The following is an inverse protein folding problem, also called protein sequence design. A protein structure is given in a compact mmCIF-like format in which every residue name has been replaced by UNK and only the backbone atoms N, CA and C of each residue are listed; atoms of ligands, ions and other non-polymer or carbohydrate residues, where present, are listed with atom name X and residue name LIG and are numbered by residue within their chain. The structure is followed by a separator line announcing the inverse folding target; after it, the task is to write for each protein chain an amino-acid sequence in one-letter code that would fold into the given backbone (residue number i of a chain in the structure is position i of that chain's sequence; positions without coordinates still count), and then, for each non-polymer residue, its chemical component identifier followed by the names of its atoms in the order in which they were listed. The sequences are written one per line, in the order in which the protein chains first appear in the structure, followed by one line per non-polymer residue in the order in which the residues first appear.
data_IF_290320669819
#
_entry.id   IF_290320669819
#
_cell.length_a   1.000
_cell.length_b   1.000
_cell.length_c   1.000
_cell.angle_alpha   90.00
_cell.angle_beta   90.00
_cell.angle_gamma   90.00
#
_symmetry.space_group_name_H-M   'P 1'
#
loop_
_entity.id
_entity.type
_entity.pdbx_description
1 polymer ?
#
# COMPACT_ATOMS: atom_id res chain seq x y z
N UNK A 1 1.08 28.99 -10.70
CA UNK A 1 0.54 27.75 -10.44
C UNK A 1 1.01 26.93 -9.09
N UNK A 2 0.38 26.89 -7.44
CA UNK A 2 0.96 26.06 -6.51
C UNK A 2 -0.11 25.01 -6.63
N UNK A 3 1.09 24.20 -6.91
CA UNK A 3 0.35 22.75 -6.15
C UNK A 3 0.52 22.35 -4.90
N UNK A 4 -0.75 22.12 -4.82
CA UNK A 4 -1.23 22.26 -3.11
C UNK A 4 0.07 20.97 -2.63
N UNK A 5 0.94 21.00 -1.37
CA UNK A 5 1.80 20.11 -1.09
C UNK A 5 0.65 19.12 -0.20
N UNK A 6 0.26 18.04 -1.42
CA UNK A 6 -0.22 16.84 -0.79
C UNK A 6 0.01 15.87 -0.08
N UNK A 7 1.64 16.03 0.36
CA UNK A 7 2.28 15.03 1.34
C UNK A 7 1.47 14.75 2.39
N UNK A 8 1.33 15.61 3.01
CA UNK A 8 1.01 15.23 4.64
C UNK A 8 -1.06 14.34 4.26
N UNK A 9 -1.58 15.04 3.14
CA UNK A 9 -2.81 14.04 3.08
C UNK A 9 -2.53 12.43 2.49
N UNK A 10 -1.36 12.02 1.77
CA UNK A 10 -0.89 10.94 1.28
C UNK A 10 -0.08 10.40 2.78
N UNK A 11 0.35 10.73 3.37
CA UNK A 11 1.09 10.30 4.30
C UNK A 11 -0.45 9.65 5.56
N UNK A 12 -0.96 10.57 5.58
CA UNK A 12 -2.84 10.25 6.77
C UNK A 12 -3.14 9.28 5.65
N UNK A 13 -3.65 9.09 4.37
CA UNK A 13 -4.33 8.15 3.73
C UNK A 13 -3.15 6.74 3.91
N UNK A 14 -1.80 6.76 3.82
CA UNK A 14 -1.03 5.55 4.14
C UNK A 14 -1.11 5.27 5.69
N UNK A 15 -1.35 5.81 6.49
CA UNK A 15 -1.53 5.68 8.22
C UNK A 15 -2.88 4.89 7.99
N UNK A 16 -4.10 5.60 7.25
CA UNK A 16 -5.19 4.99 7.65
C UNK A 16 -5.39 3.49 6.66
N UNK A 17 -4.92 3.26 6.19
CA UNK A 17 -4.61 2.22 4.85
C UNK A 17 -3.89 1.22 5.48
N UNK A 18 -2.87 1.21 6.20
CA UNK A 18 -1.99 0.82 7.13
C UNK A 18 -3.13 -0.13 8.41
N UNK A 19 -3.49 1.09 8.75
CA UNK A 19 -4.60 0.50 10.05
C UNK A 19 -5.60 -0.28 9.87
N UNK A 20 -5.90 -0.78 8.09
CA UNK A 20 -7.68 -1.05 8.02
C UNK A 20 -7.21 -2.32 7.55
N UNK A 21 -5.43 -2.42 6.42
CA UNK A 21 -4.83 -3.77 6.74
C UNK A 21 -4.75 -4.79 7.83
N UNK A 22 -3.93 -4.15 9.04
CA UNK A 22 -4.07 -4.63 9.98
C UNK A 22 -4.58 -5.30 10.37
N UNK A 23 -5.99 -4.46 10.75
CA UNK A 23 -7.05 -4.55 11.20
C UNK A 23 -7.75 -6.05 10.72
N UNK A 24 -7.83 -5.88 8.93
CA UNK A 24 -8.62 -6.47 8.24
C UNK A 24 -7.77 -8.04 8.34
N UNK A 25 -6.62 -8.06 8.45
CA UNK A 25 -5.48 -9.67 8.37
C UNK A 25 -4.83 -10.18 9.62
N UNK A 26 -5.39 -9.79 10.84
CA UNK A 26 -4.86 -9.39 11.75
C UNK A 26 -4.18 -11.04 12.33
N UNK A 27 -5.11 -11.83 11.91
CA UNK A 27 -4.76 -13.18 11.72
C UNK A 27 -3.83 -13.99 10.97
N UNK A 28 -3.79 -13.48 9.88
CA UNK A 28 -3.24 -13.38 8.63
C UNK A 28 -1.84 -12.82 8.01
N UNK A 29 -1.67 -11.70 9.05
CA UNK A 29 -0.12 -10.98 8.68
C UNK A 29 0.75 -11.69 9.49
N UNK A 30 1.74 -11.33 8.59
CA UNK A 30 3.26 -12.09 8.91
C UNK A 30 3.77 -10.60 9.84
N UNK A 31 4.74 -11.05 10.48
CA UNK A 31 5.80 -10.39 11.18
C UNK A 31 6.87 -10.00 10.79
N UNK A 32 7.68 -8.97 10.97
CA UNK A 32 8.78 -8.35 10.58
C UNK A 32 9.16 -8.62 12.29
N UNK A 33 10.43 -8.82 11.47
CA UNK A 33 11.48 -8.68 13.20
C UNK A 33 12.80 -8.47 12.70
N UNK A 34 13.24 -7.33 13.67
CA UNK A 34 14.10 -6.12 13.34
C UNK A 34 15.46 -6.61 14.08
N UNK A 35 16.80 -5.63 13.46
CA UNK A 35 18.14 -5.94 14.02
C UNK A 35 18.06 -5.90 15.67
N UNK A 36 17.16 -5.27 16.22
CA UNK A 36 17.29 -4.92 17.68
C UNK A 36 16.31 -6.29 18.22
N UNK A 37 15.62 -7.06 17.85
CA UNK A 37 15.05 -8.12 18.16
C UNK A 37 12.94 -7.81 18.31
N UNK A 38 13.31 -6.52 17.89
CA UNK A 38 11.82 -5.86 18.24
C UNK A 38 10.59 -6.60 16.71
N UNK A 39 9.29 -6.52 17.03
CA UNK A 39 8.53 -7.20 16.08
C UNK A 39 7.34 -5.98 15.72
N UNK A 40 6.60 -6.28 14.85
CA UNK A 40 5.64 -5.12 13.98
C UNK A 40 4.89 -6.05 12.74
N UNK A 41 3.68 -6.09 13.05
CA UNK A 41 3.00 -6.45 11.42
C UNK A 41 3.35 -6.24 10.08
N UNK A 42 3.51 -6.79 9.49
CA UNK A 42 4.40 -6.73 8.37
C UNK A 42 4.27 -6.17 7.00
N UNK A 43 4.26 -5.36 6.82
CA UNK A 43 3.45 -3.92 6.10
C UNK A 43 4.58 -2.68 5.84
N UNK A 44 5.48 -3.20 4.60
CA UNK A 44 5.82 -2.47 3.70
C UNK A 44 5.57 -1.11 3.48
N UNK A 45 6.33 -0.04 3.92
CA UNK A 45 5.68 1.41 2.32
C UNK A 45 6.81 2.09 2.02
N UNK A 46 6.80 1.47 0.71
CA UNK A 46 7.64 2.12 -0.73
C UNK A 46 7.06 3.48 -1.18
N UNK A 47 7.46 4.25 -0.98
CA UNK A 47 7.19 5.64 -1.78
C UNK A 47 8.80 5.50 -2.42
N UNK A 48 7.60 5.80 -3.51
CA UNK A 48 8.54 6.75 -5.10
C UNK A 48 9.00 8.04 -4.84
N UNK A 49 9.72 8.34 -4.12
CA UNK A 49 10.09 9.62 -3.79
C UNK A 49 11.20 10.39 -2.95
N UNK A 50 12.05 11.19 -2.57
CA UNK A 50 13.24 11.40 -1.54
C UNK A 50 12.66 11.74 -0.65
N UNK A 51 10.83 11.60 -0.11
CA UNK A 51 10.04 12.46 0.48
C UNK A 51 9.43 11.15 1.50
N UNK A 52 9.10 9.63 1.40
CA UNK A 52 8.63 9.08 1.66
C UNK A 52 9.48 7.68 2.48
N UNK A 53 9.42 7.25 3.44
CA UNK A 53 10.58 6.24 4.22
C UNK A 53 10.49 5.37 3.81
N UNK A 54 11.50 4.54 3.41
CA UNK A 54 11.47 3.38 2.82
C UNK A 54 11.32 2.14 4.17
N UNK A 55 9.97 1.29 4.37
CA UNK A 55 9.59 0.98 5.96
C UNK A 55 9.68 -0.83 5.01
N UNK A 56 9.90 -1.88 5.59
CA UNK A 56 10.81 -1.95 7.18
C UNK A 56 12.48 -1.50 6.57
N UNK A 57 13.32 -1.03 7.50
CA UNK A 57 14.76 -0.97 7.41
C UNK A 57 15.28 -2.02 7.09
N UNK A 58 16.74 -1.78 6.55
CA UNK A 58 17.60 -2.92 5.90
C UNK A 58 17.78 -3.84 6.84
N UNK A 59 17.81 -5.49 6.72
CA UNK A 59 18.37 -6.44 7.86
C UNK A 59 17.17 -6.79 8.75
N UNK A 60 15.73 -6.43 8.23
CA UNK A 60 14.60 -6.69 8.90
C UNK A 60 14.50 -8.09 8.08
N UNK A 61 13.89 -8.95 9.29
CA UNK A 61 13.26 -10.14 8.57
C UNK A 61 11.88 -10.28 8.49
N UNK A 62 11.60 -11.20 7.93
CA UNK A 62 9.94 -11.42 7.65
C UNK A 62 9.45 -12.89 7.68
N UNK A 63 8.07 -13.43 8.49
CA UNK A 63 7.71 -14.60 8.35
C UNK A 63 6.30 -14.31 7.85
N UNK A 64 5.62 -15.02 7.15
CA UNK A 64 4.20 -15.14 6.78
C UNK A 64 3.88 -14.38 5.66
N UNK A 65 3.17 -13.67 5.65
CA UNK A 65 2.38 -12.74 4.53
C UNK A 65 2.45 -11.22 5.22
N UNK A 66 3.56 -10.80 3.78
CA UNK A 66 3.66 -9.54 3.78
C UNK A 66 2.75 -8.79 3.10
N UNK A 67 2.30 -7.65 3.33
CA UNK A 67 1.73 -6.20 2.37
C UNK A 67 2.85 -5.38 1.53
N UNK A 68 2.67 -4.78 0.79
CA UNK A 68 3.79 -4.27 0.39
C UNK A 68 3.01 -3.08 -0.12
N UNK A 69 2.63 -2.30 0.36
CA UNK A 69 2.33 -0.43 -0.12
C UNK A 69 3.53 -0.01 -0.81
N UNK A 70 3.21 0.48 -2.49
CA UNK A 70 3.74 1.23 -3.19
C UNK A 70 3.15 2.25 -4.11
N UNK A 71 3.66 3.60 -3.45
CA UNK A 71 2.62 4.60 -3.91
C UNK A 71 3.59 5.29 -5.17
N UNK A 72 2.97 5.12 -6.18
CA UNK A 72 3.13 5.24 -7.38
C UNK A 72 3.04 7.27 -7.33
N UNK A 73 4.35 7.56 -7.84
CA UNK A 73 4.52 9.20 -8.24
C UNK A 73 3.54 9.78 -8.77
N UNK A 74 2.82 9.17 -9.86
CA UNK A 74 1.77 9.48 -10.90
C UNK A 74 0.61 10.39 -10.05
N UNK A 75 0.80 11.30 -10.05
CA UNK A 75 -0.36 11.95 -9.29
C UNK A 75 -1.25 12.65 -11.02
N UNK A 76 -2.14 12.57 -11.21
CA UNK A 76 -3.16 12.62 -12.10
C UNK A 76 -3.55 13.89 -11.98
N UNK A 77 -4.02 15.52 -12.25
CA UNK A 77 -4.49 16.41 -11.91
C UNK A 77 -5.75 16.70 -12.58
N UNK A 78 -6.89 16.77 -12.14
CA UNK A 78 -8.42 17.08 -12.80
C UNK A 78 -8.43 18.41 -12.48
N UNK A 79 -8.69 19.65 -13.65
CA UNK A 79 -9.36 20.72 -13.03
C UNK A 79 -10.68 20.87 -13.09
N UNK A 80 -11.20 21.19 -12.47
CA UNK A 80 -12.55 21.64 -12.13
C UNK A 80 -13.34 22.57 -12.02
N UNK A 81 -14.41 22.99 -11.93
CA UNK A 81 -14.46 24.52 -12.27
C UNK A 81 -14.98 25.40 -11.19
N UNK A 82 -14.61 24.52 -9.73
CA UNK A 82 -14.75 24.52 -8.58
C UNK A 82 -13.50 24.51 -7.30
N UNK A 83 -12.26 24.09 -8.69
CA UNK A 83 -10.86 23.24 -7.75
C UNK A 83 -10.55 22.44 -8.79
N UNK A 84 -9.81 21.51 -7.72
CA UNK A 84 -8.73 20.57 -8.55
C UNK A 84 -8.62 19.56 -7.57
N UNK A 85 -8.64 18.59 -8.41
CA UNK A 85 -8.39 17.05 -7.94
C UNK A 85 -7.08 16.49 -7.95
N UNK A 86 -6.16 15.62 -7.24
CA UNK A 86 -5.31 15.16 -7.64
C UNK A 86 -5.84 13.78 -7.10
N UNK A 87 -5.66 13.08 -8.55
CA UNK A 87 -5.82 11.73 -8.05
C UNK A 87 -4.49 10.92 -7.78
N UNK A 88 -4.16 9.99 -7.09
CA UNK A 88 -2.93 8.96 -6.86
C UNK A 88 -3.51 7.37 -6.41
N UNK A 89 -2.28 7.01 -7.13
CA UNK A 89 -2.55 5.22 -6.91
C UNK A 89 -1.44 4.69 -6.11
N UNK A 90 -2.21 3.99 -5.01
CA UNK A 90 -1.29 2.96 -4.29
C UNK A 90 -1.04 1.71 -4.63
N UNK A 91 -0.15 0.74 -5.17
CA UNK A 91 -0.28 -0.55 -5.55
C UNK A 91 -0.08 -1.05 -4.06
N UNK A 92 -1.13 -2.05 -3.92
CA UNK A 92 -0.81 -2.98 -2.81
C UNK A 92 -0.51 -4.45 -3.08
N UNK A 93 0.35 -5.12 -2.97
CA UNK A 93 1.42 -6.31 -2.85
C UNK A 93 0.71 -7.13 -1.59
N UNK A 94 0.65 -8.22 -1.55
CA UNK A 94 0.59 -9.27 -0.86
C UNK A 94 1.65 -10.57 -1.61
N UNK A 95 2.63 -10.72 -0.22
CA UNK A 95 3.41 -11.65 -0.63
C UNK A 95 3.58 -12.62 0.17
N UNK A 96 3.51 -14.12 0.06
CA UNK A 96 3.38 -14.77 0.88
C UNK A 96 4.82 -15.47 1.09
N UNK A 97 5.53 -15.27 2.18
CA UNK A 97 6.59 -16.40 2.50
C UNK A 97 6.73 -17.65 2.91
N UNK A 98 5.27 -18.07 3.49
CA UNK A 98 4.52 -19.31 4.06
C UNK A 98 4.20 -19.98 2.92
N UNK A 99 4.93 -21.10 2.51
CA UNK A 99 4.76 -22.00 1.35
C UNK A 99 3.33 -22.88 1.68
N UNK A 100 2.96 -23.06 2.64
CA UNK A 100 1.60 -24.07 3.19
C UNK A 100 0.77 -23.25 3.02
N UNK A 101 0.53 -21.78 2.67
CA UNK A 101 -0.06 -20.80 2.65
C UNK A 101 -0.28 -20.42 1.22
N UNK A 102 -1.48 -19.73 1.12
CA UNK A 102 -1.61 -18.85 0.10
C UNK A 102 -1.86 -17.15 0.63
N UNK A 103 -2.46 -16.20 -1.23
CA UNK A 103 -2.76 -15.10 -1.06
C UNK A 103 -4.14 -14.45 -1.31
N UNK A 104 -4.79 -15.99 -1.84
CA UNK A 104 -6.23 -15.90 -1.77
C UNK A 104 -7.32 -15.39 -0.73
N UNK A 105 -7.24 -16.01 0.65
CA UNK A 105 -7.86 -15.52 1.10
C UNK A 105 -7.50 -14.28 2.68
N UNK A 106 -6.10 -13.69 2.39
CA UNK A 106 -5.99 -12.36 2.55
C UNK A 106 -6.69 -11.42 1.94
N UNK A 107 -6.96 -11.64 0.21
CA UNK A 107 -7.50 -10.72 -0.81
C UNK A 107 -8.42 -10.31 -0.69
N UNK A 108 -9.13 -11.68 -0.38
CA UNK A 108 -11.16 -11.32 -0.27
C UNK A 108 -10.82 -10.65 0.98
N UNK A 109 -10.46 -10.77 1.66
CA UNK A 109 -10.55 -10.07 3.06
C UNK A 109 -10.36 -8.47 3.01
N UNK A 110 -9.09 -8.20 2.16
CA UNK A 110 -8.78 -7.16 1.81
C UNK A 110 -9.86 -6.24 1.19
N UNK A 111 -10.80 -6.83 0.07
CA UNK A 111 -11.68 -6.62 -1.17
C UNK A 111 -12.72 -6.51 -0.16
N UNK A 112 -13.10 -7.15 1.32
CA UNK A 112 -14.25 -6.78 1.71
C UNK A 112 -13.87 -5.26 2.97
N UNK A 113 -12.90 -4.51 2.99
CA UNK A 113 -12.91 -3.40 4.01
C UNK A 113 -12.18 -2.34 3.29
N UNK A 114 -11.84 -2.82 1.85
CA UNK A 114 -10.75 -1.54 1.52
C UNK A 114 -11.83 -1.68 -0.08
N UNK A 115 -11.97 -0.06 -0.48
CA UNK A 115 -12.33 0.37 -1.40
C UNK A 115 -11.69 0.48 -2.44
N UNK A 116 -11.15 -0.49 -3.87
CA UNK A 116 -10.17 -0.43 -4.37
C UNK A 116 -10.79 -0.52 -5.76
N UNK A 117 -9.94 0.60 -6.88
CA UNK A 117 -9.70 0.78 -7.87
C UNK A 117 -9.52 -0.11 -8.86
N UNK A 118 -10.62 -1.21 -9.53
CA UNK A 118 -10.21 -2.42 -10.34
C UNK A 118 -9.79 -3.67 -9.92
N UNK A 119 -10.03 -4.48 -10.42
CA UNK A 119 -10.02 -6.16 -10.68
C UNK A 119 -8.35 -6.29 -9.66
N UNK A 120 -8.24 -7.52 -9.03
CA UNK A 120 -6.94 -7.42 -8.79
C UNK A 120 -6.13 -8.26 -9.56
N UNK A 121 -5.22 -8.12 -9.84
CA UNK A 121 -3.82 -8.88 -10.39
C UNK A 121 -3.63 -10.23 -9.84
N UNK A 122 -3.67 -11.41 -9.91
CA UNK A 122 -3.14 -12.22 -9.21
C UNK A 122 -1.83 -12.76 -10.43
N UNK A 123 -0.48 -12.69 -9.90
CA UNK A 123 1.03 -12.96 -10.73
C UNK A 123 1.41 -14.24 -9.75
N UNK A 124 1.08 -15.50 -10.49
CA UNK A 124 1.48 -16.92 -9.83
C UNK A 124 3.11 -16.70 -10.49
N UNK A 125 4.05 -16.65 -9.42
CA UNK A 125 5.35 -17.35 -9.45
C UNK A 125 6.34 -16.53 -10.15
N UNK A 126 7.33 -15.53 -9.62
CA UNK A 126 8.18 -15.43 -11.13
C UNK A 126 9.31 -16.48 -10.48
N UNK A 127 9.73 -17.11 -11.10
CA UNK A 127 11.26 -18.29 -11.07
C UNK A 127 12.46 -17.41 -10.38
N UNK A 128 12.61 -15.50 -10.66
CA UNK A 128 13.85 -15.17 -10.46
C UNK A 128 13.13 -14.59 -8.42
N UNK A 129 11.94 -14.56 -8.03
CA UNK A 129 11.78 -14.11 -6.94
C UNK A 129 11.07 -15.14 -5.76
N UNK A 130 11.43 -16.26 -6.12
CA UNK A 130 11.48 -17.59 -5.15
C UNK A 130 9.97 -17.78 -5.19
N UNK A 131 9.33 -19.30 -3.99
CA UNK A 131 8.04 -20.02 -4.30
C UNK A 131 7.38 -18.71 -3.30
N UNK A 132 7.52 -17.38 -3.82
CA UNK A 132 6.96 -16.02 -3.16
C UNK A 132 5.26 -16.12 -3.94
N UNK A 133 4.04 -16.48 -3.46
CA UNK A 133 2.71 -15.98 -4.04
C UNK A 133 2.22 -14.60 -3.83
N UNK A 134 2.66 -14.24 -5.20
CA UNK A 134 2.06 -12.70 -5.13
C UNK A 134 1.00 -12.16 -5.85
N UNK A 135 -0.02 -11.61 -4.94
CA UNK A 135 -1.34 -10.96 -5.46
C UNK A 135 -0.90 -9.08 -5.43
N UNK A 136 -1.35 -8.85 -6.70
CA UNK A 136 -1.43 -7.18 -7.10
C UNK A 136 -2.73 -6.43 -6.72
N UNK A 137 -2.69 -5.18 -5.84
CA UNK A 137 -3.91 -4.52 -6.46
C UNK A 137 -3.68 -3.19 -6.31
N UNK A 138 -4.60 -2.56 -6.79
CA UNK A 138 -4.95 -0.67 -6.81
C UNK A 138 -5.81 0.14 -6.09
N UNK A 139 -5.29 1.22 -5.54
CA UNK A 139 -5.93 1.66 -4.44
C UNK A 139 -6.16 3.46 -4.89
N UNK A 140 -7.54 3.99 -5.58
CA UNK A 140 -6.96 5.31 -6.15
C UNK A 140 -7.33 6.30 -5.02
N UNK A 141 -6.30 7.12 -4.29
CA UNK A 141 -7.23 7.76 -3.81
C UNK A 141 -7.03 9.53 -4.22
N UNK A 142 -8.19 10.28 -3.65
CA UNK A 142 -8.67 11.48 -4.44
C UNK A 142 -8.69 12.38 -3.43
N UNK A 143 -7.88 13.99 -4.34
CA UNK A 143 -7.83 14.48 -3.17
C UNK A 143 -8.37 16.02 -3.55
N UNK A 144 -9.35 16.55 -2.94
CA UNK A 144 -9.88 18.11 -3.76
C UNK A 144 -9.40 19.11 -2.94
N UNK A 145 -8.97 20.02 -3.31
CA UNK A 145 -8.47 21.56 -3.24
C UNK A 145 -9.30 22.25 -4.22
N UNK A 146 -10.06 23.05 -3.17
CA UNK A 146 -10.88 23.90 -3.53
C UNK A 146 -10.67 25.36 -3.72
N UNK A 147 -10.83 26.12 -5.23
CA UNK A 147 -9.32 27.24 -5.59
C UNK A 147 -10.23 28.31 -4.76
N UNK A 148 -11.11 28.36 -4.00
CA UNK A 148 -11.64 29.51 -3.07
C UNK A 148 -12.31 30.45 -4.28
N UNK A 149 -13.18 31.24 -3.77
CA UNK A 149 -13.78 32.47 -4.82
C UNK A 149 -12.39 33.88 -5.05
N UNK A 150 -12.56 33.52 -6.47
CA UNK A 150 -11.58 34.71 -7.27
C UNK A 150 -12.33 35.93 -7.36
#
# INVERSE_FOLDING_TARGET
MVSADILPQIQSALVTLRSQIVTALALEIGTYTFPDGTTDPAIAVLGLGSAVEIYPPKDTSVTGLEVVLVTLNSIRIEQRLDGIIQNIITQVFLKQFDTSKNTITPLFKLLSVIDIDGDPIRTVSDPYIGNIETCQMQILHSFYTDTGDL
#
